data_IF_867221066045
#
_entry.id   IF_867221066045
#
_cell.length_a   1.000
_cell.length_b   1.000
_cell.length_c   1.000
_cell.angle_alpha   90.00
_cell.angle_beta   90.00
_cell.angle_gamma   90.00
#
_symmetry.space_group_name_H-M   'P 1'
#
loop_
_entity.id
_entity.type
_entity.pdbx_description
1 polymer ?
#
# COMPACT_ATOMS: atom_id res chain seq x y z
N UNK A 1 23.91 0.03 14.23
CA UNK A 1 22.92 -0.91 13.62
C UNK A 1 21.56 -0.28 13.45
N UNK A 2 21.33 1.05 14.16
CA UNK A 2 20.09 1.15 13.28
C UNK A 2 20.19 2.04 11.80
N UNK A 3 21.89 2.29 11.54
CA UNK A 3 21.80 3.18 10.24
C UNK A 3 22.07 1.64 8.80
N UNK A 4 22.10 0.63 9.59
CA UNK A 4 21.87 -0.40 8.82
C UNK A 4 20.66 -0.88 8.45
N UNK A 5 19.82 -1.06 9.62
CA UNK A 5 18.35 -1.27 9.27
C UNK A 5 17.30 0.01 7.84
N UNK A 6 18.33 1.39 8.64
CA UNK A 6 17.33 2.62 7.59
C UNK A 6 18.32 2.60 6.49
N UNK A 7 19.25 1.67 5.81
CA UNK A 7 19.88 1.45 4.68
C UNK A 7 18.95 0.54 4.09
N UNK A 8 18.63 -0.56 4.89
CA UNK A 8 17.66 -1.39 4.06
C UNK A 8 16.72 -1.18 3.72
N UNK A 9 15.96 -0.81 4.94
CA UNK A 9 14.52 0.32 4.56
C UNK A 9 14.36 0.92 3.04
N UNK A 10 15.07 1.83 3.17
CA UNK A 10 15.26 3.09 2.01
C UNK A 10 15.86 2.02 0.64
N UNK A 11 16.56 0.92 0.68
CA UNK A 11 16.63 0.13 0.09
C UNK A 11 15.76 -0.94 -0.91
N UNK A 12 15.07 -1.20 0.38
CA UNK A 12 13.43 -2.13 0.04
C UNK A 12 12.94 -1.40 -0.86
N UNK A 13 12.36 -0.06 -0.41
CA UNK A 13 11.55 0.93 -1.41
C UNK A 13 12.02 1.39 -2.20
N UNK A 14 13.50 1.68 -2.36
CA UNK A 14 13.80 1.65 -3.54
C UNK A 14 14.36 0.73 -4.76
N UNK A 15 14.24 -0.70 -4.41
CA UNK A 15 14.27 -1.56 -5.43
C UNK A 15 12.74 -1.55 -6.04
N UNK A 16 11.29 -1.50 -5.05
CA UNK A 16 10.25 -1.82 -5.75
C UNK A 16 9.76 -0.81 -6.14
N UNK A 17 10.40 0.52 -6.75
CA UNK A 17 10.34 1.70 -7.19
C UNK A 17 10.79 1.38 -8.50
N UNK A 18 11.87 0.17 -8.48
CA UNK A 18 12.66 0.03 -9.37
C UNK A 18 12.24 -0.55 -10.58
N UNK A 19 10.87 -1.43 -9.99
CA UNK A 19 10.54 -3.09 -10.54
C UNK A 19 9.08 -2.44 -11.22
N UNK A 20 8.58 -0.85 -10.65
CA UNK A 20 7.57 -0.78 -10.65
C UNK A 20 7.21 -0.97 -12.41
N UNK A 21 7.68 -0.82 -13.61
CA UNK A 21 8.14 -0.62 -15.24
C UNK A 21 7.66 -2.18 -15.38
N UNK A 22 8.23 -3.24 -14.19
CA UNK A 22 8.74 -3.93 -15.01
C UNK A 22 7.62 -5.60 -15.00
N UNK A 23 6.22 -4.90 -14.38
CA UNK A 23 5.44 -6.09 -13.53
C UNK A 23 3.96 -5.17 -13.87
N UNK A 24 2.71 -6.05 -14.45
CA UNK A 24 1.47 -5.64 -14.56
C UNK A 24 1.15 -5.45 -13.33
N UNK A 25 0.27 -4.66 -12.90
CA UNK A 25 -0.43 -4.05 -11.66
C UNK A 25 -0.49 -5.67 -11.24
N UNK A 26 -1.80 -6.51 -11.32
CA UNK A 26 -1.47 -8.05 -10.28
C UNK A 26 -0.41 -8.30 -10.06
N UNK A 27 0.37 -9.01 -10.91
CA UNK A 27 1.98 -9.36 -10.53
C UNK A 27 2.60 -8.57 -9.78
N UNK A 28 2.45 -7.04 -9.99
CA UNK A 28 3.18 -6.29 -8.77
C UNK A 28 2.29 -5.87 -7.16
N UNK A 29 1.24 -6.58 -6.95
CA UNK A 29 0.53 -6.70 -6.02
C UNK A 29 1.05 -7.62 -5.53
N UNK A 30 0.63 -8.93 -6.38
CA UNK A 30 1.55 -10.09 -5.41
C UNK A 30 2.88 -10.26 -5.11
N UNK A 31 3.44 -9.37 -5.76
CA UNK A 31 5.05 -9.66 -5.42
C UNK A 31 5.01 -8.10 -4.30
N UNK A 32 4.42 -6.83 -4.26
CA UNK A 32 4.38 -6.52 -3.08
C UNK A 32 3.57 -7.59 -1.55
N UNK A 33 2.94 -7.77 -1.71
CA UNK A 33 2.47 -9.00 -0.67
C UNK A 33 3.58 -9.85 -0.36
N UNK A 34 4.27 -10.37 -1.15
CA UNK A 34 5.39 -11.21 -0.97
C UNK A 34 6.51 -10.84 -0.35
N UNK A 35 6.66 -9.67 -0.50
CA UNK A 35 7.61 -8.52 -0.07
C UNK A 35 7.47 -7.76 1.61
N UNK A 36 6.24 -7.61 1.74
CA UNK A 36 5.50 -7.28 2.80
C UNK A 36 5.82 -8.00 4.00
N UNK A 37 5.23 -9.42 3.44
CA UNK A 37 5.77 -10.47 4.38
C UNK A 37 7.17 -10.82 5.00
N UNK A 38 8.24 -10.79 3.54
CA UNK A 38 9.57 -10.90 3.96
C UNK A 38 9.98 -9.75 4.95
N UNK A 39 9.29 -8.53 5.08
CA UNK A 39 10.04 -7.71 5.89
C UNK A 39 9.50 -7.46 6.91
N UNK A 40 8.27 -8.20 7.26
CA UNK A 40 7.60 -8.31 8.57
C UNK A 40 8.36 -9.26 9.21
N UNK A 41 8.41 -10.43 8.60
CA UNK A 41 9.48 -11.54 8.78
C UNK A 41 11.05 -11.29 9.82
N UNK A 42 11.68 -9.79 8.62
CA UNK A 42 12.88 -9.16 9.56
C UNK A 42 13.09 -8.54 10.31
N UNK A 43 11.62 -7.83 10.42
CA UNK A 43 11.76 -7.18 11.54
C UNK A 43 10.72 -7.87 12.82
N UNK A 44 10.59 -9.19 12.63
CA UNK A 44 10.35 -9.98 14.06
C UNK A 44 8.63 -9.31 14.47
N UNK A 45 7.55 -8.86 13.08
CA UNK A 45 7.01 -8.38 13.50
C UNK A 45 5.77 -9.77 13.58
N UNK A 46 4.95 -9.67 14.41
CA UNK A 46 3.95 -10.94 14.93
C UNK A 46 2.43 -10.34 14.14
N UNK A 47 2.43 -10.99 13.24
CA UNK A 47 0.97 -10.87 12.59
C UNK A 47 -0.51 -11.66 13.01
N UNK A 48 -1.24 -11.60 13.69
CA UNK A 48 -2.47 -11.99 14.19
C UNK A 48 -2.97 -12.20 13.00
N UNK A 49 -4.19 -12.62 12.36
CA UNK A 49 -5.19 -12.81 11.61
C UNK A 49 -5.86 -13.35 12.14
N UNK A 50 -7.69 -13.02 12.52
CA UNK A 50 -8.48 -13.64 12.66
C UNK A 50 -9.65 -13.87 11.68
N UNK A 51 -9.93 -14.68 11.60
CA UNK A 51 -11.09 -15.25 10.57
C UNK A 51 -10.28 -15.01 8.81
N UNK A 52 -11.11 -15.20 7.96
CA UNK A 52 -10.82 -14.98 6.98
C UNK A 52 -10.71 -13.74 6.02
N UNK A 53 -9.38 -12.69 5.10
CA UNK A 53 -10.13 -11.55 4.41
C UNK A 53 -11.01 -11.74 3.51
N UNK A 54 -12.17 -11.14 3.60
CA UNK A 54 -13.21 -10.91 2.74
C UNK A 54 -12.53 -9.96 1.48
N UNK A 55 -13.22 -9.76 0.34
CA UNK A 55 -13.56 -8.55 -0.58
C UNK A 55 -14.48 -7.46 0.64
N UNK A 56 -14.24 -6.67 -0.05
CA UNK A 56 -14.51 -5.26 0.13
C UNK A 56 -13.33 -3.93 0.81
N UNK A 57 -14.24 -3.43 2.04
CA UNK A 57 -13.24 -1.91 2.90
C UNK A 57 -12.30 -2.65 3.62
N UNK A 58 -11.29 -2.69 3.91
CA UNK A 58 -10.57 -2.23 5.21
C UNK A 58 -10.65 -1.11 5.40
N UNK A 59 -10.85 -1.13 7.06
CA UNK A 59 -10.47 -0.13 7.70
C UNK A 59 -9.84 -0.31 8.84
N UNK A 60 -8.85 0.37 9.00
CA UNK A 60 -7.43 0.37 9.87
C UNK A 60 -7.13 1.02 10.66
N UNK A 61 -6.24 1.31 12.06
CA UNK A 61 -6.25 2.72 12.98
C UNK A 61 -4.95 2.74 12.07
N UNK A 62 -4.55 3.71 11.65
CA UNK A 62 -2.72 4.23 10.99
C UNK A 62 -2.14 5.05 12.81
N UNK A 63 -1.52 4.27 12.86
CA UNK A 63 -0.67 4.61 13.93
C UNK A 63 1.14 5.13 13.77
N UNK A 64 0.91 4.22 12.57
CA UNK A 64 2.65 4.12 11.72
C UNK A 64 2.56 3.47 10.86
N UNK A 65 3.89 4.48 10.39
CA UNK A 65 4.49 4.00 8.81
C UNK A 65 4.60 2.57 8.44
N UNK A 66 4.68 1.94 9.31
CA UNK A 66 4.82 0.32 9.30
C UNK A 66 3.08 -0.47 8.50
N UNK A 67 2.16 0.68 8.89
CA UNK A 67 0.53 -0.30 9.16
C UNK A 67 0.56 -0.66 7.54
N UNK A 68 1.20 0.09 6.19
CA UNK A 68 1.20 -0.36 4.96
C UNK A 68 1.46 -1.20 4.96
N UNK A 69 2.48 -1.71 5.54
CA UNK A 69 2.81 -3.09 5.47
C UNK A 69 2.39 -3.95 5.67
N UNK A 70 2.23 -4.34 7.12
CA UNK A 70 1.37 -5.39 7.28
C UNK A 70 0.07 -5.36 7.29
N UNK A 71 -0.95 -4.01 6.70
CA UNK A 71 -1.71 -4.34 5.58
C UNK A 71 -1.53 -5.27 4.12
N UNK A 72 -0.47 -4.86 3.37
CA UNK A 72 -0.34 -5.33 2.66
C UNK A 72 -0.01 -6.78 2.54
N UNK A 73 0.93 -7.03 3.85
CA UNK A 73 1.23 -8.03 3.96
C UNK A 73 -0.05 -9.53 4.29
N UNK A 74 -1.11 -9.24 4.63
CA UNK A 74 -2.47 -10.04 4.67
C UNK A 74 -3.17 -10.05 3.61
N UNK A 75 -3.50 -8.85 3.18
CA UNK A 75 -4.37 -8.29 1.71
C UNK A 75 -3.36 -7.78 1.20
N UNK A 76 -3.68 -8.09 -0.22
CA UNK A 76 -3.06 -7.13 -1.07
C UNK A 76 -4.20 -6.16 -2.03
N UNK A 77 -4.02 -4.88 -2.33
CA UNK A 77 -5.35 -4.03 -2.17
C UNK A 77 -4.98 -2.58 -2.56
N UNK A 78 -5.05 -1.69 -3.47
CA UNK A 78 -5.41 -0.59 -3.38
C UNK A 78 -5.99 -0.04 -2.05
N UNK A 79 -5.21 1.31 -1.49
CA UNK A 79 -6.25 2.23 -0.70
C UNK A 79 -6.34 3.70 -1.06
N UNK A 80 -6.72 4.70 -0.08
CA UNK A 80 -7.00 5.98 -0.45
C UNK A 80 -5.83 6.88 0.35
N UNK A 81 -5.07 7.91 0.10
CA UNK A 81 -4.28 8.52 0.25
C UNK A 81 -4.22 9.97 -0.27
N UNK A 82 -3.53 11.00 0.43
CA UNK A 82 -3.57 12.38 0.25
C UNK A 82 -2.79 12.65 -1.06
N UNK A 83 -3.36 13.55 -1.99
CA UNK A 83 -2.96 13.35 -3.64
C UNK A 83 -1.32 13.88 -3.74
N UNK A 84 -0.57 14.53 -2.04
CA UNK A 84 0.29 14.88 -1.63
C UNK A 84 1.81 13.70 -1.96
N UNK A 85 1.37 12.38 -1.46
CA UNK A 85 2.28 11.12 -1.32
C UNK A 85 2.20 11.16 -2.65
N UNK A 86 1.53 10.89 -3.71
CA UNK A 86 1.78 10.55 -5.31
C UNK A 86 3.15 11.23 -5.34
N UNK A 87 3.71 12.05 -5.12
CA UNK A 87 4.46 13.21 -5.76
C UNK A 87 5.71 12.46 -5.25
N UNK A 88 5.59 11.93 -3.86
CA UNK A 88 7.03 11.11 -3.15
C UNK A 88 7.68 10.48 -4.22
N UNK A 89 8.83 10.46 -4.53
CA UNK A 89 9.73 10.23 -5.34
C UNK A 89 9.97 8.24 -5.35
N UNK A 90 9.57 8.26 -4.03
CA UNK A 90 9.98 6.62 -3.38
C UNK A 90 8.63 6.17 -3.31
N UNK A 91 7.98 6.52 -2.97
CA UNK A 91 6.48 6.09 -2.75
C UNK A 91 5.12 5.50 -3.41
N UNK A 92 5.43 6.92 -4.52
CA UNK A 92 4.34 7.75 -5.35
C UNK A 92 3.73 6.64 -6.87
N UNK A 93 4.96 6.39 -6.99
CA UNK A 93 4.40 5.10 -8.11
C UNK A 93 4.69 3.79 -7.54
N UNK A 94 5.16 3.64 -6.28
CA UNK A 94 4.93 2.18 -6.07
C UNK A 94 2.99 2.47 -5.31
N UNK A 95 2.83 3.41 -4.87
CA UNK A 95 1.17 3.56 -4.42
C UNK A 95 0.28 3.14 -5.82
N UNK A 96 0.68 3.97 -6.86
CA UNK A 96 0.08 4.57 -8.13
C UNK A 96 -0.22 3.35 -8.48
N UNK A 97 0.64 2.21 -8.87
CA UNK A 97 0.80 0.77 -9.52
C UNK A 97 0.17 -0.02 -8.49
N UNK A 98 -0.09 0.18 -7.03
CA UNK A 98 -0.88 -0.82 -6.37
C UNK A 98 -2.52 -0.49 -6.00
N UNK A 99 -2.86 0.86 -7.37
CA UNK A 99 -3.62 1.30 -7.46
C UNK A 99 -4.61 2.30 -6.29
N UNK A 100 -3.65 3.04 -5.65
CA UNK A 100 -4.16 4.19 -4.64
C UNK A 100 -4.84 5.25 -5.59
N UNK A 101 -6.02 5.79 -4.63
CA UNK A 101 -6.94 6.57 -5.01
C UNK A 101 -6.37 7.45 -4.38
N UNK A 102 -6.05 8.98 -4.72
CA UNK A 102 -5.46 10.03 -4.57
C UNK A 102 -6.62 11.08 -4.09
N UNK A 103 -6.70 12.00 -3.05
CA UNK A 103 -8.15 12.35 -2.66
C UNK A 103 -7.44 14.13 -2.03
N UNK A 104 -7.58 14.93 -2.36
CA UNK A 104 -7.72 16.48 -2.00
C UNK A 104 -8.64 16.64 -0.77
N UNK A 105 -8.41 16.33 0.63
CA UNK A 105 -9.49 16.79 1.46
C UNK A 105 -9.95 17.85 1.79
N UNK A 106 -9.70 18.95 1.03
CA UNK A 106 -10.22 20.29 1.28
C UNK A 106 -10.84 20.78 0.26
N UNK A 107 -11.24 19.47 -0.91
CA UNK A 107 -11.75 19.85 -2.18
C UNK A 107 -12.96 18.84 -1.90
N UNK A 108 -14.05 19.35 -1.71
CA UNK A 108 -15.38 18.03 -1.91
C UNK A 108 -15.70 17.78 -3.17
N UNK A 109 -15.31 18.15 -4.68
CA UNK A 109 -15.47 17.55 -5.30
C UNK A 109 -14.86 16.39 -5.80
N UNK A 110 -12.94 16.57 -4.83
CA UNK A 110 -11.82 15.47 -5.16
C UNK A 110 -12.88 13.92 -4.10
N UNK A 111 -13.40 14.41 -2.94
CA UNK A 111 -13.30 13.68 -2.22
C UNK A 111 -14.88 12.62 -2.38
N UNK A 112 -15.79 13.77 -3.00
CA UNK A 112 -17.30 12.76 -4.03
C UNK A 112 -16.78 11.71 -5.08
N UNK A 113 -15.51 11.90 -5.80
CA UNK A 113 -15.23 11.62 -6.63
C UNK A 113 -14.15 10.11 -6.54
N UNK A 114 -13.67 10.36 -5.22
CA UNK A 114 -13.02 9.04 -4.87
C UNK A 114 -14.02 8.45 -4.07
N UNK A 115 -14.64 8.33 -3.72
CA UNK A 115 -16.38 7.43 -3.20
C UNK A 115 -16.87 7.00 -4.53
N UNK A 116 -16.98 7.57 -5.34
CA UNK A 116 -17.65 7.04 -6.56
C UNK A 116 -16.74 5.68 -7.28
N UNK A 117 -15.23 6.24 -7.21
CA UNK A 117 -14.39 5.35 -8.03
C UNK A 117 -14.34 4.03 -6.36
N UNK A 118 -14.60 4.29 -5.79
CA UNK A 118 -14.61 3.07 -4.49
C UNK A 118 -15.89 2.04 -4.63
N UNK A 119 -16.85 3.08 -5.06
CA UNK A 119 -18.11 2.29 -5.00
C UNK A 119 -18.04 1.61 -6.61
N UNK A 120 -17.41 1.80 -7.44
CA UNK A 120 -17.05 0.73 -8.69
C UNK A 120 -16.10 -0.63 -8.33
N UNK A 121 -15.14 0.07 -7.81
CA UNK A 121 -14.60 -1.28 -7.20
C UNK A 121 -14.72 -2.48 -6.61
N UNK A 122 -15.85 -2.02 -5.36
CA UNK A 122 -16.65 -2.59 -4.89
C UNK A 122 -17.33 -3.60 -6.02
N UNK A 123 -18.24 -2.91 -6.93
CA UNK A 123 -18.99 -3.79 -7.78
C UNK A 123 -18.28 -4.57 -9.08
N UNK A 124 -16.91 -4.30 -8.72
CA UNK A 124 -16.02 -5.34 -10.33
C UNK A 124 -15.05 -6.39 -8.99
N UNK A 125 -15.38 -6.76 -7.99
CA UNK A 125 -14.61 -7.52 -6.75
C UNK A 125 -15.26 -8.44 -6.24
#
# INVERSE_FOLDING_TARGET
>A
MWIFELLYFFYFFLRLRLEVPLYSQEEYRDLITLRARKLAKRYDMKIYVKGKPQPGFLAANHTSYLDPIVVQAVKTGGAVSKVEVRDYFLFGPIASKVGMLWVKRENKKSRTGVIHQLNQWDAAN
#
